data_IF_167780372371
#
_entry.id   IF_167780372371
#
_cell.length_a   1.000
_cell.length_b   1.000
_cell.length_c   1.000
_cell.angle_alpha   90.00
_cell.angle_beta   90.00
_cell.angle_gamma   90.00
#
_symmetry.space_group_name_H-M   'P 1'
#
loop_
_entity.id
_entity.type
_entity.pdbx_description
1 polymer ?
#
# COMPACT_ATOMS: atom_id res chain seq x y z
N UNK A 1 -4.31 -14.12 10.68
CA UNK A 1 -4.20 -13.73 9.16
C UNK A 1 -4.20 -12.01 9.48
N UNK A 2 -3.26 -11.41 9.12
CA UNK A 2 -3.67 -10.24 8.72
C UNK A 2 -4.35 -9.21 7.19
N UNK A 3 -5.12 -8.75 7.30
CA UNK A 3 -5.51 -8.37 5.87
C UNK A 3 -5.31 -6.99 5.62
N UNK A 4 -5.22 -7.51 4.09
CA UNK A 4 -4.36 -6.36 3.58
C UNK A 4 -4.99 -5.70 1.90
N UNK A 5 -4.64 -4.44 1.48
CA UNK A 5 -5.08 -4.15 0.53
C UNK A 5 -3.85 -3.28 -0.30
N UNK A 6 -3.92 -3.36 -1.46
CA UNK A 6 -2.83 -2.85 -2.26
C UNK A 6 -3.22 -1.50 -3.04
N UNK A 7 -2.59 -0.69 -3.11
CA UNK A 7 -3.28 0.72 -3.46
C UNK A 7 -1.81 0.97 -4.69
N UNK A 8 -2.06 0.41 -6.00
CA UNK A 8 -1.10 0.65 -6.96
C UNK A 8 -1.70 0.97 -7.98
N UNK A 9 -1.13 1.93 -9.14
CA UNK A 9 -1.53 2.05 -10.62
C UNK A 9 -1.44 1.05 -11.67
N UNK A 10 -0.51 0.97 -11.40
CA UNK A 10 0.58 -0.22 -12.30
C UNK A 10 0.04 -1.68 -12.06
N UNK A 11 -0.73 -2.19 -12.55
CA UNK A 11 -1.52 -3.34 -12.69
C UNK A 11 -0.07 -4.55 -12.73
N UNK A 12 1.31 -4.72 -13.18
CA UNK A 12 2.16 -5.50 -13.20
C UNK A 12 2.97 -5.88 -11.87
N UNK A 13 2.73 -4.38 -11.19
CA UNK A 13 3.06 -4.14 -9.93
C UNK A 13 2.24 -4.76 -8.85
N UNK A 14 1.24 -4.38 -9.02
CA UNK A 14 0.57 -4.86 -8.25
C UNK A 14 0.60 -6.85 -8.26
N UNK A 15 0.57 -7.44 -9.34
CA UNK A 15 0.59 -8.64 -9.99
C UNK A 15 1.97 -9.43 -8.67
N UNK A 16 2.99 -8.72 -9.63
CA UNK A 16 4.40 -8.88 -8.66
C UNK A 16 4.23 -9.22 -6.94
N UNK A 17 3.73 -8.08 -6.64
CA UNK A 17 3.57 -7.83 -4.98
C UNK A 17 2.93 -9.04 -4.60
N UNK A 18 1.29 -9.06 -4.81
CA UNK A 18 0.84 -10.51 -4.83
C UNK A 18 1.34 -11.74 -4.84
N UNK A 19 1.63 -11.78 -5.68
CA UNK A 19 2.66 -13.21 -6.02
C UNK A 19 3.96 -13.05 -4.68
N UNK A 20 4.39 -12.18 -4.43
CA UNK A 20 5.50 -12.43 -3.67
C UNK A 20 4.76 -12.39 -2.09
N UNK A 21 3.76 -12.20 -1.82
CA UNK A 21 2.80 -12.39 -0.12
C UNK A 21 2.60 -13.30 -0.46
N UNK A 22 2.09 -14.24 -1.51
CA UNK A 22 1.25 -15.42 -1.65
C UNK A 22 2.70 -16.52 -1.46
N UNK A 23 3.43 -16.49 -2.20
CA UNK A 23 4.90 -17.07 -2.27
C UNK A 23 5.24 -17.55 -0.91
N UNK A 24 5.56 -16.20 0.08
CA UNK A 24 6.47 -16.14 1.23
C UNK A 24 5.34 -15.94 2.40
N UNK A 25 4.26 -15.13 2.24
CA UNK A 25 3.69 -14.40 3.66
C UNK A 25 2.15 -14.93 3.63
N UNK A 26 1.87 -16.10 2.83
CA UNK A 26 0.26 -16.55 2.62
C UNK A 26 -0.55 -16.59 3.61
N UNK A 27 0.77 -17.31 4.81
CA UNK A 27 -0.01 -17.52 6.19
C UNK A 27 -0.09 -16.81 7.12
N UNK A 28 0.51 -15.25 6.44
CA UNK A 28 0.26 -14.57 7.36
C UNK A 28 -0.43 -13.18 6.69
N UNK A 29 -0.82 -12.64 5.39
CA UNK A 29 -1.05 -11.46 5.19
C UNK A 29 -2.41 -12.28 4.10
N UNK A 30 -3.33 -11.82 3.71
CA UNK A 30 -4.60 -12.18 3.18
C UNK A 30 -4.98 -10.53 2.68
N UNK A 31 -5.08 -10.91 1.09
CA UNK A 31 -5.14 -9.41 0.13
C UNK A 31 -6.10 -9.66 -0.03
N UNK A 32 -7.37 -8.61 0.79
CA UNK A 32 -8.57 -8.97 0.38
C UNK A 32 -9.21 -7.83 -0.63
N UNK A 33 -8.19 -7.14 -1.16
CA UNK A 33 -8.89 -6.36 -2.41
C UNK A 33 -7.56 -5.32 -2.82
N UNK A 34 -7.41 -4.76 -3.99
CA UNK A 34 -6.83 -3.71 -4.54
C UNK A 34 -7.65 -2.70 -5.52
N UNK A 35 -6.36 -1.37 -5.25
CA UNK A 35 -7.14 -0.10 -6.32
C UNK A 35 -6.15 0.22 -6.99
N UNK A 36 -6.60 1.09 -8.35
CA UNK A 36 -5.66 1.50 -9.12
C UNK A 36 -5.35 2.89 -8.96
N UNK A 37 -6.58 3.74 -8.14
CA UNK A 37 -6.64 5.02 -7.83
C UNK A 37 -6.32 5.31 -6.29
N UNK A 38 -5.84 6.73 -5.71
CA UNK A 38 -5.89 6.96 -4.38
C UNK A 38 -7.27 6.68 -3.93
N UNK A 39 -8.49 7.80 -4.58
CA UNK A 39 -9.95 7.28 -4.14
C UNK A 39 -10.58 6.32 -3.80
N UNK A 40 -10.41 5.24 -4.82
CA UNK A 40 -10.84 4.33 -4.60
C UNK A 40 -10.30 3.45 -3.40
N UNK A 41 -8.87 3.53 -3.32
CA UNK A 41 -7.82 2.93 -2.59
C UNK A 41 -8.43 3.43 -0.47
N UNK A 42 -8.66 4.98 -0.65
CA UNK A 42 -9.07 5.71 0.42
C UNK A 42 -10.93 4.81 0.80
N UNK A 43 -11.54 4.58 -0.41
CA UNK A 43 -13.07 4.12 -0.10
C UNK A 43 -12.73 2.61 0.46
N UNK A 44 -12.12 1.98 -0.32
CA UNK A 44 -11.60 0.75 0.16
C UNK A 44 -11.75 0.30 1.52
N UNK A 45 -10.83 1.38 1.37
CA UNK A 45 -9.66 0.83 3.37
C UNK A 45 -10.88 1.32 4.04
N UNK A 46 -11.56 2.77 3.97
CA UNK A 46 -12.57 2.82 4.86
C UNK A 46 -13.43 2.07 5.24
N UNK A 47 -14.21 1.30 4.42
CA UNK A 47 -15.20 0.27 4.03
C UNK A 47 -14.44 -1.14 4.76
N UNK A 48 -13.55 -1.49 4.26
CA UNK A 48 -12.72 -3.02 4.38
C UNK A 48 -12.16 -3.18 5.92
N UNK A 49 -11.59 -1.90 6.63
CA UNK A 49 -10.89 -1.60 7.39
C UNK A 49 -9.46 -2.80 7.32
N UNK A 50 -8.67 -2.78 6.50
CA UNK A 50 -7.63 -3.79 6.46
C UNK A 50 -6.75 -3.32 7.90
N UNK A 51 -6.05 -4.45 8.02
CA UNK A 51 -5.01 -4.94 9.37
C UNK A 51 -3.59 -3.43 8.58
N UNK A 52 -3.06 -3.72 7.38
CA UNK A 52 -1.88 -3.68 6.21
C UNK A 52 -2.40 -2.78 4.86
N UNK A 53 -2.57 -1.75 4.44
CA UNK A 53 -2.26 -1.39 3.34
C UNK A 53 -0.58 -1.14 2.62
N UNK A 54 -0.65 -1.78 1.53
CA UNK A 54 0.64 -1.44 0.66
C UNK A 54 0.41 -0.13 -0.38
N UNK A 55 0.74 0.60 -0.12
CA UNK A 55 -0.01 2.09 -0.63
C UNK A 55 1.47 2.84 -1.59
N UNK A 56 1.45 2.76 -2.76
CA UNK A 56 2.25 3.47 -3.57
C UNK A 56 2.23 4.95 -3.46
N UNK A 57 3.52 5.71 -3.56
CA UNK A 57 4.01 7.00 -3.60
C UNK A 57 3.19 8.04 -3.92
N UNK A 58 3.04 6.89 -5.30
CA UNK A 58 2.71 7.97 -6.59
C UNK A 58 1.40 7.45 -6.98
N UNK A 59 0.07 7.64 -7.06
CA UNK A 59 -1.06 7.68 -7.72
C UNK A 59 -1.35 8.73 -8.90
N UNK A 60 -1.99 8.03 -9.68
CA UNK A 60 -2.79 9.15 -10.64
C UNK A 60 -3.29 10.17 -10.18
N UNK A 61 -4.20 10.14 -9.50
CA UNK A 61 -5.01 11.40 -8.58
C UNK A 61 -4.69 11.95 -7.76
N UNK A 62 -3.64 11.62 -7.00
CA UNK A 62 -2.84 12.07 -5.46
C UNK A 62 -1.66 11.29 -4.74
N UNK A 63 -0.85 12.23 -4.41
CA UNK A 63 0.23 11.23 -3.49
C UNK A 63 -0.24 10.17 -2.88
N UNK A 64 0.87 9.43 -2.39
CA UNK A 64 0.42 8.50 -0.96
C UNK A 64 -0.30 9.14 -0.32
N UNK A 65 0.91 10.01 0.60
CA UNK A 65 0.61 10.54 1.60
C UNK A 65 -0.77 11.05 1.69
N UNK A 66 -1.51 12.14 0.54
CA UNK A 66 -2.77 12.45 0.58
C UNK A 66 -3.96 11.32 1.28
N UNK A 67 -3.19 9.83 0.86
CA UNK A 67 -4.28 9.17 1.36
C UNK A 67 -4.16 9.02 2.35
N UNK A 68 -3.09 8.71 3.13
CA UNK A 68 -3.35 8.55 4.61
C UNK A 68 -4.10 9.79 5.18
N UNK A 69 -3.90 10.77 5.12
CA UNK A 69 -4.94 12.04 5.60
C UNK A 69 -6.57 11.87 5.40
N UNK A 70 -6.87 10.74 4.85
CA UNK A 70 -7.66 10.86 4.44
C UNK A 70 -8.87 9.49 4.90
N UNK A 71 -7.81 8.39 5.81
CA UNK A 71 -8.04 7.27 6.50
C UNK A 71 -9.05 7.84 7.38
N UNK A 72 -9.79 6.73 7.45
CA UNK A 72 -10.39 7.05 9.32
C UNK A 72 -10.02 5.91 10.41
N UNK A 73 -9.20 5.40 9.76
CA UNK A 73 -8.61 3.78 10.33
C UNK A 73 -6.70 4.31 10.48
N UNK A 74 -6.19 3.71 11.34
CA UNK A 74 -4.94 3.87 11.63
C UNK A 74 -4.07 1.87 11.59
N UNK A 75 -4.70 1.85 10.13
CA UNK A 75 -3.57 0.37 9.78
C UNK A 75 -1.84 0.89 9.60
N UNK A 76 -0.87 -0.43 9.88
CA UNK A 76 0.06 -0.01 9.52
C UNK A 76 -0.03 -0.08 7.59
N UNK A 77 1.42 0.56 7.54
CA UNK A 77 1.53 1.28 5.93
C UNK A 77 2.78 0.92 5.79
N UNK A 78 2.29 0.69 4.43
CA UNK A 78 3.87 -0.49 4.12
C UNK A 78 4.18 0.56 2.82
N UNK A 79 4.79 1.76 2.49
CA UNK A 79 5.08 2.16 1.09
C UNK A 79 5.72 1.50 0.14
N UNK A 80 5.25 1.31 -1.29
CA UNK A 80 5.93 0.36 -2.05
C UNK A 80 6.19 2.02 -3.29
N UNK A 81 7.46 2.18 -3.64
CA UNK A 81 8.08 3.22 -4.38
C UNK A 81 9.67 2.09 -5.38
N UNK A 82 9.09 2.74 -6.46
CA UNK A 82 10.21 3.15 -7.65
C UNK A 82 11.42 4.03 -7.15
N UNK A 83 11.64 4.81 -6.18
CA UNK A 83 12.72 5.71 -5.67
C UNK A 83 12.98 5.56 -4.12
N UNK A 84 13.77 4.93 -3.81
CA UNK A 84 14.11 4.64 -2.89
C UNK A 84 14.39 6.41 -1.78
N UNK A 85 14.48 7.37 -2.66
CA UNK A 85 14.96 8.52 -1.80
C UNK A 85 13.36 9.37 -1.09
N UNK A 86 12.31 8.87 -1.77
CA UNK A 86 10.71 8.92 -1.44
C UNK A 86 10.61 8.15 0.05
N UNK A 87 11.39 6.82 -0.09
CA UNK A 87 10.63 5.97 0.85
C UNK A 87 11.60 6.86 2.28
N UNK A 88 12.85 6.86 2.27
CA UNK A 88 13.74 7.24 3.57
C UNK A 88 12.74 8.56 3.71
N UNK A 89 12.31 9.64 2.96
CA UNK A 89 11.17 11.04 3.59
C UNK A 89 10.20 10.26 3.89
N UNK A 90 9.58 9.22 3.32
CA UNK A 90 8.24 9.09 4.33
C UNK A 90 8.71 8.51 5.50
N UNK A 91 9.64 7.32 5.84
CA UNK A 91 10.00 7.23 6.79
C UNK A 91 10.35 7.85 7.90
N UNK A 92 11.05 8.90 7.62
CA UNK A 92 11.49 10.27 8.45
C UNK A 92 10.03 10.40 8.86
N UNK A 93 9.37 11.27 8.15
CA UNK A 93 8.27 11.98 8.49
C UNK A 93 7.22 11.24 9.23
N UNK A 94 6.76 9.73 8.68
CA UNK A 94 5.51 9.25 9.21
C UNK A 94 5.94 8.03 10.21
N UNK A 95 7.07 7.77 10.53
CA UNK A 95 7.74 6.50 11.28
C UNK A 95 7.09 5.24 10.89
N UNK A 96 7.37 4.82 9.32
CA UNK A 96 6.40 4.29 9.12
C UNK A 96 7.39 3.09 7.81
N UNK A 97 7.30 1.88 7.73
CA UNK A 97 8.27 1.07 6.57
C UNK A 97 7.98 1.38 5.30
N UNK A 98 8.67 1.27 4.49
CA UNK A 98 8.56 1.28 3.03
C UNK A 98 9.36 -0.06 2.62
N UNK A 99 9.23 -0.77 1.24
CA UNK A 99 9.55 -1.42 0.26
C UNK A 99 9.80 -0.92 -0.88
N UNK A 100 10.68 -0.47 -1.56
CA UNK A 100 11.18 0.01 -2.68
C UNK A 100 10.72 -1.43 -4.04
N UNK A 101 10.24 -1.02 -4.76
CA UNK A 101 10.00 -1.85 -6.32
C UNK A 101 11.23 -2.23 -6.91
N UNK A 102 11.66 -3.48 -6.07
CA UNK A 102 12.27 -4.10 -7.28
C UNK A 102 11.88 -5.61 -7.10
N UNK A 103 10.97 -5.73 -7.03
CA UNK A 103 10.01 -6.74 -7.68
C UNK A 103 9.18 -7.10 -8.81
#
# INVERSE_FOLDING_TARGET
>A
MYKAIIIEDEALARQRLMYLLEAHHNNAISIIGESDTGKAGIDMANQTRPDVIFLDVHLPDMYGFDVLKALDIQPMIIFTTAYSDYAVQAFDVFSIDYLVKAF
#
